data_IF_219230558617
#
_entry.id   IF_219230558617
#
_cell.length_a   1.000
_cell.length_b   1.000
_cell.length_c   1.000
_cell.angle_alpha   90.00
_cell.angle_beta   90.00
_cell.angle_gamma   90.00
#
_symmetry.space_group_name_H-M   'P 1'
#
loop_
_entity.id
_entity.type
_entity.pdbx_description
1 polymer ?
#
# COMPACT_ATOMS: atom_id res chain seq x y z
N UNK A 1 1.58 1.34 8.62
CA UNK A 1 0.30 1.28 8.27
C UNK A 1 0.45 2.56 7.12
N UNK A 2 1.02 3.85 6.66
CA UNK A 2 0.67 4.66 5.85
C UNK A 2 1.57 3.56 4.09
N UNK A 3 3.47 3.20 4.55
CA UNK A 3 3.46 2.42 3.39
C UNK A 3 2.82 1.37 3.19
N UNK A 4 2.31 0.45 3.95
CA UNK A 4 1.40 -0.68 3.98
C UNK A 4 0.35 -0.45 2.47
N UNK A 5 -0.34 0.94 2.89
CA UNK A 5 -1.50 1.87 2.40
C UNK A 5 -1.17 2.28 0.99
N UNK A 6 0.15 2.97 0.69
CA UNK A 6 0.46 2.80 -0.89
C UNK A 6 1.15 2.24 -1.09
N UNK A 7 1.61 0.62 -0.59
CA UNK A 7 1.75 -0.31 -1.42
C UNK A 7 0.56 -0.84 -1.85
N UNK A 8 -0.79 -1.27 -1.39
CA UNK A 8 -1.89 -1.47 -1.36
C UNK A 8 -2.57 -1.40 -2.75
N UNK A 9 -1.89 0.33 -2.54
CA UNK A 9 -2.86 1.02 -3.97
C UNK A 9 -1.67 1.41 -4.72
N UNK A 10 -0.52 0.83 -5.00
CA UNK A 10 -0.15 0.60 -6.63
C UNK A 10 1.25 1.88 -6.69
N UNK A 11 1.10 2.13 -5.23
CA UNK A 11 2.57 3.03 -4.93
C UNK A 11 3.75 2.41 -4.18
N UNK A 12 4.68 1.54 -4.39
CA UNK A 12 6.14 1.14 -3.94
C UNK A 12 6.50 1.76 -2.41
N UNK A 13 6.24 1.37 -1.35
CA UNK A 13 6.59 2.03 -0.12
C UNK A 13 7.36 0.95 0.82
N UNK A 14 8.13 1.05 1.31
CA UNK A 14 9.16 0.56 2.70
C UNK A 14 8.89 1.63 3.88
N UNK A 15 8.83 0.73 4.77
CA UNK A 15 8.82 1.52 6.29
C UNK A 15 10.41 1.45 6.35
N UNK A 16 10.79 1.91 7.00
CA UNK A 16 12.18 2.30 7.53
C UNK A 16 12.32 2.76 9.17
N UNK A 17 12.56 2.36 10.31
CA UNK A 17 12.22 2.71 11.54
C UNK A 17 13.39 3.72 11.79
N UNK A 18 13.68 4.87 12.35
CA UNK A 18 14.53 5.40 12.33
C UNK A 18 16.18 5.24 13.12
N UNK A 19 14.92 4.53 14.46
CA UNK A 19 16.14 4.11 15.48
C UNK A 19 17.10 2.94 14.47
N UNK A 20 16.76 2.06 13.66
CA UNK A 20 17.70 0.87 13.11
C UNK A 20 18.14 1.73 11.46
N UNK A 21 17.79 2.99 10.86
CA UNK A 21 18.27 3.73 10.13
C UNK A 21 19.61 3.95 10.57
N UNK A 22 20.28 3.91 11.94
CA UNK A 22 21.61 4.55 11.83
C UNK A 22 22.14 3.01 11.92
N UNK A 23 21.63 2.00 12.05
CA UNK A 23 22.38 0.64 11.78
C UNK A 23 22.40 0.11 10.77
N UNK A 24 22.13 0.69 9.94
CA UNK A 24 22.70 -0.14 7.97
C UNK A 24 21.25 0.13 7.33
N UNK A 25 19.99 0.35 7.58
CA UNK A 25 18.75 0.55 6.97
C UNK A 25 18.47 1.89 6.28
N UNK A 26 19.72 2.89 6.30
CA UNK A 26 19.85 3.80 5.12
C UNK A 26 20.07 3.33 3.76
N UNK A 27 20.71 1.99 3.77
CA UNK A 27 21.04 1.54 2.28
C UNK A 27 19.78 0.67 1.86
N UNK A 28 18.33 0.95 2.17
CA UNK A 28 17.39 0.54 1.82
C UNK A 28 16.78 2.03 0.97
N UNK A 29 17.45 3.28 0.99
CA UNK A 29 17.15 4.46 0.59
C UNK A 29 18.27 4.73 -0.48
N UNK A 30 17.50 4.56 -1.29
CA UNK A 30 18.05 5.13 -2.88
C UNK A 30 18.09 7.11 -3.40
N UNK A 31 19.06 6.86 -4.38
CA UNK A 31 18.65 8.49 -5.23
C UNK A 31 17.37 8.42 -5.87
N UNK A 32 16.64 6.88 -5.96
CA UNK A 32 15.35 7.17 -6.86
C UNK A 32 13.97 7.18 -6.23
N UNK A 33 14.27 7.41 -4.97
CA UNK A 33 13.30 7.03 -3.53
C UNK A 33 13.06 8.89 -3.27
N UNK A 34 12.17 9.12 -2.71
CA UNK A 34 11.79 10.02 -1.57
C UNK A 34 11.36 9.67 -0.25
N UNK A 35 11.88 10.01 0.83
CA UNK A 35 11.52 10.02 1.88
C UNK A 35 10.19 10.88 2.73
N UNK A 36 9.35 10.13 2.82
CA UNK A 36 8.07 10.73 3.77
C UNK A 36 8.18 10.80 5.05
N UNK A 37 8.73 11.93 6.07
CA UNK A 37 9.63 11.70 7.38
C UNK A 37 8.04 11.96 8.26
N UNK A 38 7.99 11.33 9.29
CA UNK A 38 6.67 11.59 10.33
C UNK A 38 6.76 12.10 11.48
N UNK A 39 7.19 13.19 11.82
CA UNK A 39 7.01 13.78 13.25
C UNK A 39 6.25 14.97 13.81
N UNK A 40 5.22 14.68 14.90
CA UNK A 40 4.74 15.72 14.96
C UNK A 40 5.11 17.30 15.93
N UNK A 41 6.41 17.16 16.77
CA UNK A 41 7.41 17.63 16.85
C UNK A 41 8.29 18.53 15.42
N UNK A 42 8.47 17.41 15.04
CA UNK A 42 9.67 17.20 14.15
C UNK A 42 11.03 17.62 14.33
N UNK A 43 11.24 17.62 15.53
CA UNK A 43 12.37 17.44 16.35
C UNK A 43 12.86 15.98 16.87
N UNK A 44 12.59 15.02 16.51
CA UNK A 44 12.61 13.71 17.12
C UNK A 44 14.26 13.58 16.78
N UNK A 45 15.03 13.22 17.65
CA UNK A 45 16.24 13.07 17.74
C UNK A 45 16.58 11.79 16.43
N UNK A 46 15.76 10.92 16.45
CA UNK A 46 16.11 9.58 15.76
C UNK A 46 16.28 9.70 14.42
N UNK A 47 15.80 11.28 14.10
CA UNK A 47 15.64 11.27 12.95
C UNK A 47 16.72 11.72 11.69
N UNK A 48 17.82 11.88 12.76
CA UNK A 48 18.92 12.88 12.52
C UNK A 48 19.66 12.58 11.35
N UNK A 49 19.87 11.16 11.50
CA UNK A 49 20.37 10.28 10.51
C UNK A 49 19.79 10.22 9.34
N UNK A 50 18.56 10.04 9.16
CA UNK A 50 17.59 9.99 7.99
C UNK A 50 17.71 11.62 7.06
N UNK A 51 17.20 12.57 7.97
CA UNK A 51 17.63 13.97 7.41
C UNK A 51 18.90 14.29 7.04
N UNK A 52 20.15 13.96 7.67
CA UNK A 52 21.54 13.92 6.75
C UNK A 52 21.67 13.43 5.90
N UNK A 53 21.37 12.06 5.78
CA UNK A 53 21.43 11.00 4.18
C UNK A 53 20.76 11.86 3.38
N UNK A 54 19.38 12.10 3.55
CA UNK A 54 18.50 12.75 2.57
C UNK A 54 19.61 13.73 1.84
N UNK A 55 19.52 15.01 2.60
CA UNK A 55 20.29 16.26 2.25
C UNK A 55 21.70 15.35 1.69
N UNK A 56 22.61 14.77 1.85
CA UNK A 56 23.66 14.57 1.31
C UNK A 56 23.74 13.53 0.27
N UNK A 57 22.78 12.81 0.01
CA UNK A 57 22.31 12.60 -1.26
C UNK A 57 21.31 12.93 -2.54
N UNK A 58 21.23 13.92 -1.81
CA UNK A 58 20.17 14.99 -2.79
C UNK A 58 18.77 13.97 -2.71
N UNK A 59 18.18 13.37 -1.96
CA UNK A 59 17.06 12.39 -1.81
C UNK A 59 16.03 13.67 -1.61
N UNK A 60 14.91 13.66 -2.52
CA UNK A 60 13.21 14.57 -1.73
C UNK A 60 12.86 13.81 -0.72
N UNK A 61 13.07 14.99 0.40
CA UNK A 61 11.90 14.80 1.45
C UNK A 61 10.92 15.34 1.34
N UNK A 62 9.55 15.03 1.84
CA UNK A 62 8.38 15.40 2.26
C UNK A 62 8.22 15.03 4.25
N UNK A 63 8.26 16.31 4.31
CA UNK A 63 8.12 16.25 6.03
C UNK A 63 6.18 16.27 6.14
N UNK A 64 6.15 15.44 7.08
CA UNK A 64 4.52 15.37 7.67
C UNK A 64 4.60 15.49 9.37
N UNK A 65 4.19 17.19 9.59
CA UNK A 65 4.96 17.76 11.01
C UNK A 65 3.81 18.68 11.26
N UNK A 66 3.27 18.74 12.72
CA UNK A 66 2.79 19.68 13.34
C UNK A 66 3.29 20.95 13.75
N UNK A 67 4.70 21.00 13.66
CA UNK A 67 5.39 22.24 13.49
C UNK A 67 6.29 22.87 12.19
N UNK A 68 6.05 23.65 11.59
CA UNK A 68 6.62 24.57 10.40
C UNK A 68 8.11 24.83 10.76
N UNK A 69 8.41 25.10 11.43
CA UNK A 69 9.67 26.06 12.11
C UNK A 69 10.55 24.86 12.79
N UNK A 70 10.09 23.70 12.05
CA UNK A 70 11.07 22.24 13.42
C UNK A 70 12.52 22.16 12.19
N UNK A 71 13.15 21.46 12.78
CA UNK A 71 14.65 20.28 12.08
C UNK A 71 14.02 19.75 10.54
N UNK A 72 12.80 18.91 10.50
CA UNK A 72 12.17 18.40 9.76
C UNK A 72 11.78 18.94 8.48
N UNK A 73 11.30 20.50 8.73
CA UNK A 73 10.22 21.32 7.83
C UNK A 73 11.52 21.81 7.30
N UNK A 74 12.65 22.42 8.03
CA UNK A 74 13.55 22.83 7.17
C UNK A 74 14.51 22.43 6.26
N UNK A 75 14.30 21.25 6.31
CA UNK A 75 15.21 19.98 5.17
C UNK A 75 14.29 19.65 4.31
N UNK A 76 13.05 19.52 4.57
CA UNK A 76 12.04 19.01 3.15
C UNK A 76 11.86 20.25 2.29
N UNK A 77 11.96 19.54 0.93
CA UNK A 77 11.34 20.22 -0.17
C UNK A 77 9.75 20.35 -0.07
N UNK A 78 8.76 19.89 0.49
CA UNK A 78 7.53 19.59 0.61
C UNK A 78 7.17 19.48 2.12
N UNK A 79 6.52 20.59 2.76
CA UNK A 79 6.15 20.36 4.83
C UNK A 79 4.58 20.27 4.44
N UNK A 80 4.28 18.96 4.59
CA UNK A 80 2.59 18.71 5.01
C UNK A 80 1.99 19.06 6.00
N UNK A 81 1.83 20.06 6.71
CA UNK A 81 1.56 20.85 8.04
C UNK A 81 0.54 20.37 8.01
N UNK A 82 0.35 19.56 9.72
CA UNK A 82 -0.99 19.36 10.51
C UNK A 82 -1.63 20.29 11.21
N UNK A 83 -2.80 20.58 11.46
CA UNK A 83 -3.56 21.73 12.03
C UNK A 83 -2.96 21.28 13.70
N UNK A 84 -3.20 22.41 14.38
CA UNK A 84 -3.04 22.26 15.75
C UNK A 84 -4.35 21.87 16.38
N UNK A 85 -3.79 20.71 17.34
CA UNK A 85 -4.92 20.59 17.92
C UNK A 85 -4.68 19.50 19.07
N UNK A 86 -5.59 19.55 20.40
CA UNK A 86 -4.90 19.01 21.41
C UNK A 86 -5.03 17.14 21.56
N UNK A 87 -3.85 16.79 22.41
CA UNK A 87 -4.85 15.36 22.32
C UNK A 87 -5.32 15.41 22.88
N UNK A 88 -5.87 14.04 22.79
CA UNK A 88 -7.39 13.55 23.23
C UNK A 88 -7.24 12.53 24.67
N UNK A 89 -5.82 12.53 25.32
CA UNK A 89 -5.45 11.78 26.42
C UNK A 89 -5.80 12.84 27.32
N UNK A 90 -6.31 12.95 28.62
CA UNK A 90 -6.50 13.54 29.77
C UNK A 90 -5.47 14.25 30.16
N UNK A 91 -4.31 14.04 29.97
CA UNK A 91 -3.30 14.44 30.61
C UNK A 91 -2.62 15.27 29.03
N UNK A 92 -3.09 15.05 27.91
CA UNK A 92 -2.62 15.81 27.22
C UNK A 92 -1.04 15.39 26.34
N UNK A 93 -0.49 14.27 27.28
CA UNK A 93 0.81 13.76 26.70
C UNK A 93 0.61 12.45 26.06
N UNK A 94 -0.08 11.63 26.21
CA UNK A 94 -0.37 10.60 24.95
C UNK A 94 -0.10 11.07 23.41
N UNK A 95 0.46 10.38 22.60
CA UNK A 95 -0.07 10.76 21.27
C UNK A 95 -1.32 10.39 20.86
N UNK A 96 -2.59 10.87 20.09
CA UNK A 96 -3.54 10.26 20.21
C UNK A 96 -4.17 11.48 18.91
N UNK A 97 -4.47 12.34 19.14
CA UNK A 97 -4.82 13.21 17.45
C UNK A 97 -4.00 13.25 16.65
N UNK A 98 -2.90 13.88 17.44
CA UNK A 98 -1.32 14.00 16.37
C UNK A 98 -1.62 13.06 15.44
N UNK A 99 -1.69 11.79 16.03
CA UNK A 99 -0.91 10.20 15.49
C UNK A 99 -2.00 9.66 14.58
N UNK A 100 -3.55 10.11 14.57
CA UNK A 100 -4.63 9.87 14.32
C UNK A 100 -4.53 10.90 12.52
N UNK A 101 -4.22 12.30 13.04
CA UNK A 101 -4.11 13.15 11.85
C UNK A 101 -3.33 12.50 10.79
N UNK A 102 -1.95 12.46 11.14
CA UNK A 102 -0.71 11.72 10.77
C UNK A 102 -1.29 10.56 9.82
N UNK A 103 -1.86 9.55 10.26
CA UNK A 103 -2.59 8.25 9.36
C UNK A 103 -3.44 9.07 8.66
N UNK A 104 -4.84 9.67 8.83
CA UNK A 104 -5.68 10.14 7.64
C UNK A 104 -5.25 11.13 6.83
N UNK A 105 -4.01 11.83 7.00
CA UNK A 105 -3.27 12.70 6.17
C UNK A 105 -2.23 11.89 4.78
N UNK A 106 -1.72 10.81 5.71
CA UNK A 106 -0.93 9.75 4.77
C UNK A 106 -1.88 8.63 3.97
N UNK A 107 -2.93 8.41 5.02
CA UNK A 107 -4.53 7.96 3.74
C UNK A 107 -4.58 8.82 2.58
N UNK A 108 -4.79 10.12 2.97
CA UNK A 108 -4.96 11.05 2.10
C UNK A 108 -4.35 10.74 0.53
N UNK A 109 -2.34 11.18 0.87
CA UNK A 109 -1.97 11.18 0.05
C UNK A 109 -2.63 9.73 -0.44
N UNK A 110 -1.76 8.44 -0.67
CA UNK A 110 -2.19 7.39 -0.80
C UNK A 110 -3.68 7.05 -1.89
N UNK A 111 -4.66 8.20 -1.80
CA UNK A 111 -5.58 8.10 -1.98
C UNK A 111 -5.70 8.94 -3.42
N UNK A 112 -5.20 9.96 -3.49
CA UNK A 112 -4.66 11.13 -4.04
C UNK A 112 -3.46 10.58 -5.20
N UNK A 113 -2.51 9.64 -4.94
CA UNK A 113 -1.56 8.33 -5.96
C UNK A 113 -2.56 8.00 -6.51
N UNK A 114 -3.29 7.57 -5.86
CA UNK A 114 -4.17 6.24 -6.52
C UNK A 114 -4.94 6.57 -7.56
N UNK A 115 -5.29 8.23 -7.54
CA UNK A 115 -6.38 8.39 -8.34
C UNK A 115 -5.36 9.03 -9.74
N UNK A 116 -4.74 9.62 -9.30
CA UNK A 116 -3.33 10.13 -9.86
C UNK A 116 -3.06 9.02 -10.68
N UNK A 117 -2.44 7.97 -10.81
CA UNK A 117 -1.93 7.32 -11.27
C UNK A 117 -2.73 6.35 -12.18
N UNK A 118 -4.38 6.51 -12.13
CA UNK A 118 -5.27 6.08 -12.83
C UNK A 118 -5.20 4.56 -11.84
N UNK A 119 -5.02 3.88 -10.85
CA UNK A 119 -4.98 2.47 -10.62
C UNK A 119 -6.88 2.00 -10.62
N UNK A 120 -6.64 0.77 -11.15
CA UNK A 120 -8.03 0.31 -11.24
C UNK A 120 -8.28 -0.41 -10.17
N UNK A 121 -9.94 -0.92 -9.95
CA UNK A 121 -10.28 -2.25 -9.63
C UNK A 121 -9.41 -3.23 -9.69
N UNK A 122 -8.88 -3.64 -11.18
CA UNK A 122 -8.38 -4.70 -11.43
C UNK A 122 -6.59 -4.76 -10.69
N UNK A 123 -6.39 -3.23 -10.93
CA UNK A 123 -5.01 -3.73 -10.28
C UNK A 123 -5.02 -3.80 -9.20
N UNK A 124 -6.06 -3.47 -8.26
CA UNK A 124 -6.11 -3.84 -7.21
C UNK A 124 -6.06 -5.48 -6.58
N UNK A 125 -6.85 -5.84 -7.56
CA UNK A 125 -7.73 -7.23 -7.71
C UNK A 125 -5.73 -8.16 -7.27
N UNK A 126 -5.49 -7.61 -8.56
CA UNK A 126 -3.72 -8.31 -8.92
C UNK A 126 -3.21 -8.60 -7.97
N UNK A 127 -3.25 -7.09 -6.19
CA UNK A 127 -2.21 -6.79 -5.67
C UNK A 127 -2.49 -7.69 -4.26
N UNK A 128 -3.89 -7.92 -4.12
CA UNK A 128 -4.89 -8.91 -3.15
C UNK A 128 -5.30 -10.12 -3.76
N UNK A 129 -4.89 -11.11 -4.15
CA UNK A 129 -5.61 -12.07 -4.80
C UNK A 129 -6.26 -13.37 -3.82
N UNK A 130 -6.03 -13.44 -2.50
CA UNK A 130 -6.47 -13.87 -1.49
C UNK A 130 -7.16 -13.28 -0.50
N UNK A 131 -7.89 -12.27 -0.48
CA UNK A 131 -8.59 -11.48 0.03
C UNK A 131 -10.23 -11.31 -0.45
N UNK A 132 -10.85 -11.08 1.13
CA UNK A 132 -12.61 -10.94 0.76
C UNK A 132 -12.61 -10.13 -0.44
N UNK A 133 -11.77 -9.17 -0.61
CA UNK A 133 -12.05 -7.64 -1.35
C UNK A 133 -11.64 -8.38 -3.02
N UNK A 134 -10.23 -8.95 -3.37
CA UNK A 134 -9.98 -9.69 -4.11
C UNK A 134 -11.07 -10.55 -4.87
N UNK A 135 -12.09 -11.62 -3.81
CA UNK A 135 -12.93 -11.98 -4.22
C UNK A 135 -13.94 -11.35 -4.81
N UNK A 136 -14.73 -10.08 -4.06
CA UNK A 136 -15.62 -9.54 -4.62
C UNK A 136 -15.38 -8.67 -6.07
N UNK A 137 -13.93 -8.69 -6.38
CA UNK A 137 -13.45 -8.46 -7.86
C UNK A 137 -13.40 -9.05 -8.69
N UNK A 138 -13.59 -10.42 -8.71
CA UNK A 138 -13.51 -11.79 -9.92
C UNK A 138 -14.77 -12.02 -10.32
N UNK A 139 -14.22 -11.91 -11.90
CA UNK A 139 -15.22 -12.38 -12.74
C UNK A 139 -15.19 -13.94 -12.97
N UNK A 140 -15.80 -13.91 -13.92
CA UNK A 140 -16.06 -15.64 -14.61
C UNK A 140 -15.78 -15.77 -14.76
N UNK A 141 -14.91 -15.14 -15.85
CA UNK A 141 -14.23 -15.51 -16.88
C UNK A 141 -12.68 -16.06 -15.89
N UNK A 142 -12.69 -15.34 -14.61
CA UNK A 142 -11.72 -15.69 -13.95
C UNK A 142 -11.79 -16.99 -13.14
N UNK A 143 -12.56 -17.73 -13.20
CA UNK A 143 -12.92 -19.12 -12.58
C UNK A 143 -13.56 -19.75 -13.43
N UNK A 144 -14.52 -19.97 -14.78
CA UNK A 144 -14.52 -20.38 -15.54
C UNK A 144 -13.66 -21.21 -15.93
N UNK A 145 -14.14 -22.49 -17.08
CA UNK A 145 -13.03 -23.28 -17.46
C UNK A 145 -12.71 -23.20 -19.33
N UNK A 146 -12.16 -23.25 -19.51
CA UNK A 146 -11.94 -23.04 -21.19
C UNK A 146 -12.69 -23.66 -21.77
N UNK A 147 -12.66 -24.01 -23.19
CA UNK A 147 -13.66 -24.91 -24.18
C UNK A 147 -12.89 -26.13 -23.76
N UNK A 148 -11.81 -26.48 -23.85
CA UNK A 148 -10.62 -27.42 -23.99
C UNK A 148 -11.52 -28.44 -22.57
N UNK A 149 -11.49 -28.22 -21.65
CA UNK A 149 -12.26 -28.40 -20.20
C UNK A 149 -13.27 -28.94 -20.49
N UNK A 150 -13.91 -28.44 -20.54
CA UNK A 150 -15.79 -28.94 -21.24
C UNK A 150 -15.98 -30.53 -21.61
N UNK A 151 -16.96 -30.99 -20.79
CA UNK A 151 -17.47 -32.04 -21.14
C UNK A 151 -18.49 -32.06 -22.85
N UNK A 152 -18.11 -31.14 -24.09
CA UNK A 152 -18.30 -31.18 -24.55
C UNK A 152 -19.15 -32.48 -25.45
N UNK A 153 -20.17 -32.90 -26.01
CA UNK A 153 -20.37 -34.27 -27.24
C UNK A 153 -21.78 -33.60 -28.15
N UNK A 154 -21.91 -33.98 -28.95
CA UNK A 154 -23.08 -33.96 -30.01
C UNK A 154 -24.12 -35.10 -29.38
N UNK A 155 -25.59 -34.56 -29.88
CA UNK A 155 -26.73 -35.21 -29.27
C UNK A 155 -26.83 -36.58 -29.96
N UNK A 156 -26.26 -37.05 -30.34
CA UNK A 156 -26.37 -38.48 -31.32
C UNK A 156 -24.96 -39.25 -31.35
N UNK A 157 -24.35 -38.85 -29.48
CA UNK A 157 -23.06 -39.33 -29.34
C UNK A 157 -23.48 -40.46 -28.52
N UNK A 158 -22.87 -41.80 -28.75
CA UNK A 158 -23.85 -42.89 -27.84
C UNK A 158 -23.46 -42.75 -26.13
N UNK A 159 -24.21 -43.54 -25.13
CA UNK A 159 -24.21 -43.13 -24.15
C UNK A 159 -23.29 -43.79 -23.47
N UNK A 160 -22.66 -44.68 -23.84
CA UNK A 160 -21.50 -45.33 -23.10
C UNK A 160 -20.58 -44.46 -23.64
N UNK A 161 -20.52 -43.16 -24.61
CA UNK A 161 -19.20 -42.48 -24.71
C UNK A 161 -19.58 -41.11 -23.99
N UNK A 162 -20.85 -40.80 -23.59
CA UNK A 162 -20.99 -39.74 -22.77
C UNK A 162 -20.57 -39.96 -21.53
N UNK A 163 -20.98 -41.05 -20.78
CA UNK A 163 -20.21 -41.33 -19.30
C UNK A 163 -19.22 -41.92 -19.23
N UNK A 164 -18.01 -41.90 -20.61
CA UNK A 164 -16.73 -41.63 -19.97
C UNK A 164 -16.00 -40.67 -20.37
N UNK A 165 -16.71 -39.81 -21.20
CA UNK A 165 -16.33 -38.05 -20.98
C UNK A 165 -16.84 -37.72 -19.64
N UNK A 166 -17.52 -37.98 -19.39
CA UNK A 166 -18.38 -37.73 -17.80
C UNK A 166 -16.80 -38.25 -16.52
N UNK A 167 -17.13 -38.97 -17.06
CA UNK A 167 -16.17 -39.57 -16.10
C UNK A 167 -14.62 -39.33 -16.29
N UNK A 168 -14.87 -38.88 -17.82
CA UNK A 168 -13.14 -38.07 -17.81
C UNK A 168 -12.95 -36.70 -16.79
N UNK A 169 -14.10 -35.84 -16.66
CA UNK A 169 -13.90 -34.64 -16.45
C UNK A 169 -14.72 -34.05 -14.94
N UNK A 170 -14.36 -33.49 -14.32
CA UNK A 170 -14.69 -33.60 -12.60
C UNK A 170 -15.87 -32.69 -13.01
N UNK A 171 -16.98 -32.53 -13.92
CA UNK A 171 -17.72 -31.83 -13.96
C UNK A 171 -19.33 -32.19 -13.37
N UNK A 172 -19.20 -34.07 -13.88
CA UNK A 172 -20.22 -34.90 -13.67
C UNK A 172 -21.43 -34.51 -14.28
N UNK A 173 -21.41 -34.00 -15.12
CA UNK A 173 -21.95 -34.00 -16.45
C UNK A 173 -21.18 -34.06 -17.92
N UNK A 174 -22.25 -33.57 -18.93
CA UNK A 174 -21.74 -33.68 -20.48
C UNK A 174 -23.07 -32.41 -21.04
#
# INVERSE_FOLDING_TARGET
KIAATLSSTGTPALFVHPGEASHGDLGMITPKDLVLALSNSGNTAELADVLAYSRRFAIPLIALTGRAGSQLASVAEVTLLLPEAPEACPLGLAPTTSTTMMLALGDALAVALLERRGFSAQDFQVLHPGGALGAKLMRVKDLMHGPERLPLTGPDTPMSEAILLMSERPFGCV
#
